data_IF_181062386686
#
_entry.id   IF_181062386686
#
_cell.length_a   1.000
_cell.length_b   1.000
_cell.length_c   1.000
_cell.angle_alpha   90.00
_cell.angle_beta   90.00
_cell.angle_gamma   90.00
#
_symmetry.space_group_name_H-M   'P 1'
#
loop_
_entity.id
_entity.type
_entity.pdbx_description
1 polymer ?
#
# COMPACT_ATOMS: atom_id res chain seq x y z
N UNK A 1 -2.44 24.68 -19.75
CA UNK A 1 -3.23 25.15 -18.18
C UNK A 1 -2.29 25.63 -17.12
N UNK A 2 -2.64 26.71 -16.88
CA UNK A 2 -1.26 26.66 -15.34
C UNK A 2 -2.62 26.59 -14.07
N UNK A 3 -2.94 25.28 -13.30
CA UNK A 3 -3.76 25.98 -12.37
C UNK A 3 -2.80 26.16 -11.17
N UNK A 4 -3.86 27.34 -10.81
CA UNK A 4 -3.19 28.16 -9.48
C UNK A 4 -3.97 27.38 -8.20
N UNK A 5 -2.97 26.57 -7.60
CA UNK A 5 -3.33 26.36 -6.49
C UNK A 5 -3.65 27.41 -5.32
N UNK A 6 -4.61 28.29 -5.56
CA UNK A 6 -4.91 29.08 -4.19
C UNK A 6 -6.01 27.86 -3.40
N UNK A 7 -5.62 27.87 -2.08
CA UNK A 7 -6.21 26.72 -0.38
C UNK A 7 -7.96 27.41 -0.74
N UNK A 8 -8.45 26.58 -0.59
CA UNK A 8 -9.92 26.69 -0.60
C UNK A 8 -10.26 27.23 0.68
N UNK A 9 -10.76 28.37 1.31
CA UNK A 9 -11.28 28.53 2.74
C UNK A 9 -12.59 27.22 3.20
N UNK A 10 -12.63 26.79 4.25
CA UNK A 10 -13.46 25.90 4.80
C UNK A 10 -15.15 26.23 4.10
N UNK A 11 -15.19 27.61 3.95
CA UNK A 11 -16.72 28.01 3.64
C UNK A 11 -16.63 27.66 2.10
N UNK A 12 -15.60 27.78 1.44
CA UNK A 12 -15.75 27.32 0.04
C UNK A 12 -15.90 25.74 -0.19
N UNK A 13 -15.21 24.99 0.73
CA UNK A 13 -15.52 23.37 0.67
C UNK A 13 -17.18 23.11 0.94
N UNK A 14 -17.64 23.82 2.04
CA UNK A 14 -18.88 23.47 2.09
C UNK A 14 -20.03 23.72 0.91
N UNK A 15 -19.58 24.73 0.33
CA UNK A 15 -20.11 25.43 -0.99
C UNK A 15 -20.06 24.05 -2.40
N UNK A 16 -18.83 24.19 -2.45
CA UNK A 16 -18.27 22.71 -3.75
C UNK A 16 -19.31 21.56 -3.14
N UNK A 17 -18.74 21.17 -2.00
CA UNK A 17 -19.90 19.60 -1.81
C UNK A 17 -21.08 19.75 -1.65
N UNK A 18 -21.66 21.25 -1.86
CA UNK A 18 -23.34 21.06 -1.69
C UNK A 18 -23.70 20.93 -3.65
N UNK A 19 -22.76 21.60 -4.17
CA UNK A 19 -22.79 21.78 -5.85
C UNK A 19 -22.54 20.31 -6.18
N UNK A 20 -21.57 19.39 -6.21
CA UNK A 20 -21.31 18.37 -6.11
C UNK A 20 -22.42 17.43 -6.09
N UNK A 21 -23.28 17.70 -5.02
CA UNK A 21 -24.31 16.59 -4.41
C UNK A 21 -25.63 17.04 -5.07
N UNK A 22 -25.42 18.36 -5.69
CA UNK A 22 -26.89 18.58 -6.70
C UNK A 22 -26.24 18.35 -7.87
N UNK A 23 -25.23 17.68 -8.78
CA UNK A 23 -24.61 17.21 -9.75
C UNK A 23 -24.16 18.69 -10.67
N UNK A 24 -24.22 19.94 -10.12
CA UNK A 24 -23.73 21.14 -10.52
C UNK A 24 -22.25 21.24 -11.24
N UNK A 25 -21.71 20.53 -10.27
CA UNK A 25 -20.02 20.04 -10.84
C UNK A 25 -19.76 18.89 -11.58
N UNK A 26 -19.88 18.04 -11.87
CA UNK A 26 -19.44 16.54 -12.58
C UNK A 26 -18.88 16.33 -11.58
N UNK A 27 -18.87 15.08 -10.43
CA UNK A 27 -17.96 14.39 -9.98
C UNK A 27 -16.96 14.10 -10.83
N UNK A 28 -15.83 14.68 -10.29
CA UNK A 28 -14.41 14.14 -10.71
C UNK A 28 -13.85 12.58 -10.29
N UNK A 29 -14.59 11.67 -10.98
CA UNK A 29 -14.33 10.38 -11.30
C UNK A 29 -15.13 9.49 -12.06
N UNK A 30 -15.03 9.28 -13.52
CA UNK A 30 -15.39 8.20 -13.70
C UNK A 30 -13.92 7.75 -14.43
N UNK A 31 -12.51 7.93 -13.91
CA UNK A 31 -11.27 7.15 -13.98
C UNK A 31 -10.68 7.34 -12.41
N UNK A 32 -11.31 6.42 -12.12
CA UNK A 32 -10.03 5.76 -10.93
C UNK A 32 -8.47 5.34 -11.95
N UNK A 33 -7.68 6.86 -12.01
CA UNK A 33 -6.29 6.32 -13.03
C UNK A 33 -6.35 5.07 -11.99
N UNK A 34 -6.13 4.04 -12.42
CA UNK A 34 -5.36 2.79 -12.29
C UNK A 34 -4.25 3.73 -12.19
N UNK A 35 -3.14 3.89 -10.73
CA UNK A 35 -2.20 3.85 -10.84
C UNK A 35 -1.32 2.52 -10.75
N UNK A 36 -1.95 1.81 -11.41
CA UNK A 36 -1.22 0.37 -12.08
C UNK A 36 0.49 1.00 -12.88
N UNK A 37 0.82 2.39 -13.13
CA UNK A 37 1.66 2.38 -13.08
C UNK A 37 2.71 2.36 -12.10
N UNK A 38 2.52 1.67 -10.91
CA UNK A 38 3.86 1.56 -10.19
C UNK A 38 3.54 -0.29 -9.62
N UNK A 39 3.45 -0.62 -10.15
CA UNK A 39 4.35 -2.25 -10.06
C UNK A 39 4.70 -2.90 -11.50
N UNK A 40 5.86 -2.53 -12.21
CA UNK A 40 6.39 -3.14 -13.19
C UNK A 40 7.33 -4.76 -12.24
N UNK A 41 5.98 -5.06 -10.92
CA UNK A 41 6.79 -6.09 -10.82
C UNK A 41 6.01 -7.79 -10.74
N UNK A 42 4.89 -7.90 -11.72
CA UNK A 42 4.53 -8.93 -12.06
C UNK A 42 3.45 -8.99 -13.06
N UNK A 43 4.37 -9.14 -14.31
CA UNK A 43 3.79 -10.16 -15.18
C UNK A 43 3.42 -11.36 -14.63
N UNK A 44 2.28 -11.37 -14.54
CA UNK A 44 1.66 -13.27 -14.64
C UNK A 44 1.94 -13.84 -15.51
N UNK A 45 3.06 -14.41 -15.80
CA UNK A 45 2.65 -15.06 -16.81
C UNK A 45 1.21 -16.54 -16.67
N UNK A 46 0.74 -17.27 -18.31
CA UNK A 46 -0.39 -18.08 -17.79
C UNK A 46 -0.28 -18.96 -16.92
N UNK A 47 1.20 -19.19 -16.68
CA UNK A 47 1.65 -20.33 -15.89
C UNK A 47 2.38 -20.25 -14.61
N UNK A 48 2.17 -19.04 -14.32
CA UNK A 48 2.96 -18.27 -12.85
C UNK A 48 1.00 -18.35 -11.56
N UNK A 49 1.32 -18.94 -10.61
CA UNK A 49 0.16 -18.60 -9.65
C UNK A 49 0.78 -17.74 -8.37
N UNK A 50 0.01 -17.15 -7.84
CA UNK A 50 0.18 -16.21 -6.53
C UNK A 50 0.13 -16.86 -5.88
N UNK A 51 1.31 -17.63 -4.54
CA UNK A 51 1.04 -18.03 -3.13
C UNK A 51 1.18 -16.91 -2.32
N UNK A 52 0.71 -16.85 -1.23
CA UNK A 52 0.66 -16.12 0.12
C UNK A 52 1.25 -17.17 1.01
N UNK A 53 2.52 -16.82 1.56
CA UNK A 53 2.73 -17.54 2.81
C UNK A 53 3.08 -16.53 3.89
N UNK A 54 2.75 -17.00 5.23
CA UNK A 54 2.62 -16.03 6.20
C UNK A 54 4.46 -16.42 6.65
N UNK A 55 4.74 -15.25 6.98
CA UNK A 55 6.48 -15.09 7.58
C UNK A 55 6.02 -14.98 9.30
N UNK A 56 6.44 -15.59 9.99
CA UNK A 56 6.06 -15.82 10.91
C UNK A 56 7.03 -14.76 12.38
N UNK A 57 8.05 -14.46 11.63
CA UNK A 57 8.54 -13.08 12.22
C UNK A 57 8.62 -11.49 11.60
N UNK A 58 7.38 -11.48 10.25
CA UNK A 58 6.82 -10.23 10.28
C UNK A 58 5.69 -10.41 10.78
N UNK A 59 4.92 -11.61 11.43
CA UNK A 59 3.88 -11.76 11.74
C UNK A 59 3.20 -11.48 10.38
N UNK A 60 3.29 -11.52 9.25
CA UNK A 60 2.57 -11.07 8.01
C UNK A 60 2.53 -12.19 6.88
N UNK A 61 1.27 -12.03 6.24
CA UNK A 61 1.70 -12.78 4.80
C UNK A 61 2.24 -11.96 3.81
N UNK A 62 3.02 -13.22 3.20
CA UNK A 62 3.92 -12.37 2.12
C UNK A 62 3.73 -13.40 1.00
N UNK A 63 3.49 -12.23 -0.39
CA UNK A 63 2.84 -12.64 -1.36
C UNK A 63 4.48 -13.27 -2.58
N UNK A 64 3.93 -14.64 -2.78
CA UNK A 64 5.29 -15.00 -3.69
C UNK A 64 4.75 -15.43 -5.32
N UNK A 65 5.33 -15.87 -6.29
CA UNK A 65 5.18 -15.55 -7.45
C UNK A 65 5.76 -17.14 -7.54
N UNK A 66 4.99 -18.09 -7.89
CA UNK A 66 5.56 -19.32 -8.27
C UNK A 66 5.12 -19.65 -9.57
N UNK A 67 6.49 -20.25 -10.25
CA UNK A 67 5.88 -21.32 -11.64
C UNK A 67 5.22 -22.65 -11.29
N UNK A 68 3.92 -22.60 -11.86
CA UNK A 68 2.87 -23.77 -11.73
C UNK A 68 3.88 -25.10 -12.50
N UNK A 69 4.91 -25.02 -13.15
CA UNK A 69 5.51 -26.03 -14.07
C UNK A 69 6.39 -26.61 -12.89
N UNK A 70 7.43 -25.82 -12.54
CA UNK A 70 8.70 -26.24 -11.65
C UNK A 70 8.56 -25.87 -9.84
N UNK A 71 7.53 -24.99 -9.30
CA UNK A 71 7.34 -25.19 -8.08
C UNK A 71 8.07 -24.00 -7.63
N UNK A 72 8.92 -23.23 -8.64
CA UNK A 72 10.01 -22.31 -8.32
C UNK A 72 9.17 -21.01 -7.92
N UNK A 73 10.14 -20.24 -6.62
CA UNK A 73 9.78 -18.86 -6.37
C UNK A 73 10.10 -18.08 -7.42
N UNK A 74 9.48 -17.48 -8.86
CA UNK A 74 10.18 -17.32 -9.50
C UNK A 74 9.87 -15.06 -9.48
N UNK A 75 9.32 -15.23 -8.36
CA UNK A 75 9.37 -13.41 -7.74
C UNK A 75 8.47 -13.52 -6.57
N UNK A 76 9.21 -12.43 -5.42
CA UNK A 76 8.65 -12.41 -4.54
C UNK A 76 8.57 -10.89 -4.19
N UNK A 77 6.87 -10.37 -3.72
CA UNK A 77 6.42 -8.97 -3.19
C UNK A 77 7.33 -8.49 -2.65
N UNK A 78 8.12 -9.03 -2.09
CA UNK A 78 9.03 -8.03 -0.88
C UNK A 78 10.69 -8.85 -1.10
N UNK A 79 11.30 -7.75 -1.32
CA UNK A 79 12.94 -8.54 -1.27
C UNK A 79 13.23 -9.28 -0.19
N UNK A 80 14.01 -10.29 0.35
CA UNK A 80 14.66 -10.72 1.58
C UNK A 80 14.96 -9.87 2.21
N UNK A 81 16.40 -8.81 1.63
CA UNK A 81 16.43 -7.54 2.21
C UNK A 81 15.72 -6.54 3.18
N UNK A 82 14.10 -6.33 1.72
CA UNK A 82 13.31 -5.37 2.95
C UNK A 82 12.85 -6.46 3.90
N UNK A 83 12.61 -7.61 3.77
CA UNK A 83 11.95 -8.46 4.69
C UNK A 83 13.19 -8.40 6.26
N UNK A 84 14.65 -8.56 5.80
CA UNK A 84 15.66 -8.47 6.98
C UNK A 84 14.99 -7.02 7.39
N UNK A 85 14.98 -5.77 6.29
CA UNK A 85 15.09 -4.12 7.34
C UNK A 85 13.83 -4.59 8.15
N UNK A 86 12.51 -5.07 7.85
CA UNK A 86 11.08 -4.45 8.04
C UNK A 86 11.27 -5.08 9.69
N UNK A 87 11.95 -6.56 9.73
CA UNK A 87 11.79 -7.43 10.67
C UNK A 87 12.99 -6.59 12.02
N UNK A 88 14.01 -5.59 11.31
CA UNK A 88 14.74 -4.82 12.56
C UNK A 88 14.42 -3.70 12.93
N UNK A 89 13.45 -3.10 12.22
CA UNK A 89 12.34 -2.16 12.25
C UNK A 89 11.51 -2.29 13.38
N UNK A 90 10.94 -4.09 13.17
CA UNK A 90 10.02 -4.20 13.98
C UNK A 90 10.01 -4.27 15.35
N UNK A 91 11.31 -4.69 15.62
CA UNK A 91 11.90 -5.53 16.72
C UNK A 91 12.55 -4.15 17.49
N UNK A 92 12.84 -3.12 16.78
CA UNK A 92 13.50 -1.91 17.69
C UNK A 92 12.14 -1.16 18.18
N UNK A 93 11.05 -0.81 17.58
CA UNK A 93 9.64 -0.74 17.71
C UNK A 93 9.29 -1.66 19.03
N UNK A 94 9.18 -2.65 18.85
CA UNK A 94 8.49 -3.60 20.35
C UNK A 94 9.69 -3.34 21.48
N UNK A 95 10.89 -3.44 21.08
CA UNK A 95 11.52 -2.77 22.25
C UNK A 95 11.37 -1.19 23.01
N UNK A 96 11.46 -0.55 22.20
CA UNK A 96 11.14 0.78 22.42
C UNK A 96 9.70 1.31 23.12
N UNK A 97 8.78 0.16 22.60
CA UNK A 97 7.27 0.16 23.15
C UNK A 97 7.21 -0.26 24.84
N UNK A 98 8.27 -1.73 24.85
CA UNK A 98 8.22 -2.42 26.16
C UNK A 98 8.89 -1.41 27.23
N UNK A 99 10.06 -0.63 26.72
CA UNK A 99 10.45 0.31 27.81
C UNK A 99 9.77 1.24 28.17
N UNK A 100 9.04 1.65 27.45
CA UNK A 100 7.87 2.99 27.33
C UNK A 100 6.84 2.18 28.77
N UNK A 101 6.66 1.09 28.32
CA UNK A 101 5.15 0.96 29.10
C UNK A 101 6.23 0.26 30.62
N UNK A 102 7.26 -0.38 30.41
CA UNK A 102 7.90 -0.32 31.89
C UNK A 102 7.67 0.76 32.75
N UNK A 103 8.36 1.66 31.85
CA UNK A 103 8.41 3.12 33.11
C UNK A 103 7.21 3.46 33.50
N UNK A 104 5.69 3.19 33.49
CA UNK A 104 5.03 3.57 34.09
C UNK A 104 4.13 2.69 34.96
N UNK A 105 4.72 2.16 35.85
CA UNK A 105 4.90 1.30 36.82
C UNK A 105 6.01 1.91 37.63
#
# INVERSE_FOLDING_TARGET
MKIDHKPLSYDGYKQGLKELIRGKIPKLAPKQVDDGKENQGYRLRKNHRIQYTYNKELKKNVVHVVDNKTGDVVNKAISDAEVDRRIRVQRGIERTLGDVFDQKV
#
